data_IF_591275847842
#
_entry.id   IF_591275847842
#
_cell.length_a   1.000
_cell.length_b   1.000
_cell.length_c   1.000
_cell.angle_alpha   90.00
_cell.angle_beta   90.00
_cell.angle_gamma   90.00
#
_symmetry.space_group_name_H-M   'P 1'
#
loop_
_entity.id
_entity.type
_entity.pdbx_description
1 polymer ?
#
# COMPACT_ATOMS: atom_id res chain seq x y z
N UNK A 1 -0.45 -1.14 -10.32
CA UNK A 1 0.95 -0.93 -9.54
C UNK A 1 0.90 -0.04 -8.46
N UNK A 2 1.21 -0.60 -7.23
CA UNK A 2 1.30 0.82 -5.78
C UNK A 2 2.22 1.47 -6.77
N UNK A 3 1.99 3.18 -6.54
CA UNK A 3 2.70 4.09 -7.35
C UNK A 3 4.12 3.98 -6.38
N UNK A 4 4.68 4.06 -6.86
CA UNK A 4 6.57 4.15 -6.01
C UNK A 4 6.19 5.49 -4.94
N UNK A 5 5.60 6.56 -5.32
CA UNK A 5 5.69 7.34 -4.37
C UNK A 5 4.52 7.71 -3.93
N UNK A 6 4.15 7.65 -2.67
CA UNK A 6 2.84 7.44 -1.78
C UNK A 6 2.37 8.85 -1.31
N UNK A 7 1.03 9.60 -1.49
CA UNK A 7 0.83 10.73 -1.26
C UNK A 7 0.55 10.75 0.55
N UNK A 8 0.06 9.47 1.28
CA UNK A 8 -0.02 9.69 2.24
C UNK A 8 1.05 9.73 3.30
N UNK A 9 2.08 9.00 2.70
CA UNK A 9 3.53 8.76 3.00
C UNK A 9 4.33 9.94 2.97
N UNK A 10 4.03 10.84 1.79
CA UNK A 10 4.35 12.03 1.65
C UNK A 10 4.35 12.64 3.28
N UNK A 11 2.84 12.85 2.90
CA UNK A 11 2.32 13.70 3.99
C UNK A 11 2.42 13.13 5.56
N UNK A 12 2.95 12.25 5.83
CA UNK A 12 3.27 11.34 6.86
C UNK A 12 4.52 11.69 7.32
N UNK A 13 5.70 11.80 6.35
CA UNK A 13 6.94 11.93 6.58
C UNK A 13 7.34 13.37 6.68
N UNK A 14 6.17 13.94 5.93
CA UNK A 14 6.73 15.98 6.35
C UNK A 14 5.99 15.96 8.18
N UNK A 15 5.05 15.59 8.23
CA UNK A 15 4.94 15.73 9.50
C UNK A 15 5.74 15.69 10.31
N UNK A 16 6.29 13.81 10.50
CA UNK A 16 6.83 13.51 11.57
C UNK A 16 8.12 13.88 11.51
N UNK A 17 8.90 14.19 9.99
CA UNK A 17 10.56 14.39 9.96
C UNK A 17 10.76 15.67 9.56
N UNK A 18 9.61 16.51 8.93
CA UNK A 18 9.72 17.71 8.32
C UNK A 18 10.42 17.66 7.06
N UNK A 19 10.01 18.76 6.33
CA UNK A 19 10.10 18.92 4.75
C UNK A 19 11.44 18.37 3.91
N UNK A 20 12.58 18.11 4.63
CA UNK A 20 13.97 17.95 4.14
C UNK A 20 13.71 16.50 4.03
N UNK A 21 13.19 15.29 4.66
CA UNK A 21 13.03 14.20 4.94
C UNK A 21 12.08 13.53 3.75
N UNK A 22 10.30 14.27 3.88
CA UNK A 22 9.72 14.27 2.57
C UNK A 22 10.15 14.31 1.22
N UNK A 23 11.03 15.60 0.87
CA UNK A 23 11.86 16.26 -0.08
C UNK A 23 12.82 14.85 -0.35
N UNK A 24 13.38 14.29 -0.02
CA UNK A 24 14.62 13.80 -0.35
C UNK A 24 13.93 11.82 -0.42
N UNK A 25 12.58 11.49 0.11
CA UNK A 25 11.98 10.35 -0.22
C UNK A 25 11.57 10.73 -2.24
N UNK A 26 10.83 12.17 -1.81
CA UNK A 26 10.08 11.92 -3.06
C UNK A 26 10.79 11.86 -4.37
N UNK A 27 12.20 12.66 -4.12
CA UNK A 27 13.36 12.88 -5.35
C UNK A 27 14.02 11.53 -5.44
N UNK A 28 13.96 10.81 -4.43
CA UNK A 28 14.61 9.80 -4.63
C UNK A 28 13.60 8.33 -5.29
N UNK A 29 12.75 8.21 -4.61
CA UNK A 29 11.15 7.49 -5.71
C UNK A 29 11.38 7.86 -6.67
N UNK A 30 11.55 9.51 -7.38
CA UNK A 30 11.38 9.68 -8.69
C UNK A 30 12.85 9.24 -9.54
N UNK A 31 13.52 9.50 -8.89
CA UNK A 31 15.07 9.20 -9.54
C UNK A 31 15.07 7.55 -10.04
N UNK A 32 14.80 6.77 -8.84
CA UNK A 32 14.69 5.51 -8.99
C UNK A 32 13.21 5.26 -9.88
N UNK A 33 11.89 5.48 -10.06
CA UNK A 33 11.15 5.14 -11.46
C UNK A 33 12.18 5.72 -12.67
N UNK A 34 12.59 6.78 -12.69
CA UNK A 34 13.15 7.28 -13.98
C UNK A 34 14.53 5.80 -14.42
N UNK A 35 15.20 5.68 -13.56
CA UNK A 35 16.31 5.13 -13.84
C UNK A 35 15.30 3.65 -14.40
N UNK A 36 14.79 2.78 -13.47
CA UNK A 36 13.97 1.31 -13.44
C UNK A 36 13.53 1.70 -14.70
N UNK A 37 12.59 2.40 -14.93
CA UNK A 37 11.56 2.41 -16.01
C UNK A 37 12.31 2.71 -17.53
N UNK A 38 14.00 3.47 -17.51
CA UNK A 38 14.66 3.49 -18.70
C UNK A 38 15.37 2.43 -18.69
N UNK A 39 15.45 1.08 -17.17
CA UNK A 39 16.26 0.15 -18.11
C UNK A 39 15.39 -0.80 -18.51
N UNK A 40 14.12 -0.77 -17.84
CA UNK A 40 13.09 -1.93 -18.18
C UNK A 40 12.83 -1.34 -20.14
N UNK A 41 12.75 -0.41 -20.11
CA UNK A 41 12.59 0.07 -21.64
C UNK A 41 13.85 0.10 -22.85
N UNK A 42 14.99 -0.20 -22.21
CA UNK A 42 16.06 -0.86 -22.81
C UNK A 42 15.76 -2.10 -22.59
N UNK A 43 15.64 -3.06 -22.07
CA UNK A 43 15.82 -4.33 -21.91
C UNK A 43 14.06 -4.93 -22.87
N UNK A 44 13.44 -3.83 -23.52
CA UNK A 44 12.32 -4.97 -24.30
C UNK A 44 11.37 -6.07 -23.93
N UNK A 45 11.72 -5.64 -22.78
CA UNK A 45 10.55 -6.60 -21.61
C UNK A 45 8.79 -6.97 -21.90
N UNK A 46 8.64 -6.21 -22.94
CA UNK A 46 7.17 -6.72 -23.31
C UNK A 46 6.62 -7.36 -23.95
N UNK A 47 7.14 -8.57 -24.41
CA UNK A 47 7.28 -10.06 -24.39
C UNK A 47 6.90 -10.56 -23.24
N UNK A 48 6.48 -9.97 -22.18
CA UNK A 48 6.24 -10.52 -20.90
C UNK A 48 5.30 -9.58 -20.56
N UNK A 49 4.50 -8.92 -21.19
CA UNK A 49 3.32 -8.38 -20.73
C UNK A 49 2.34 -9.13 -21.64
N UNK A 50 1.31 -9.61 -20.93
CA UNK A 50 -0.07 -9.83 -21.34
C UNK A 50 -0.50 -8.78 -22.65
N UNK A 51 -1.45 -9.95 -23.37
CA UNK A 51 -1.88 -9.30 -24.03
C UNK A 51 -3.07 -8.32 -23.80
N UNK A 52 -3.80 -9.01 -22.90
CA UNK A 52 -4.71 -8.22 -22.46
C UNK A 52 -4.71 -6.96 -21.90
N UNK A 53 -3.47 -6.23 -21.79
CA UNK A 53 -2.88 -4.71 -21.50
C UNK A 53 -2.97 -4.09 -22.57
N UNK A 54 -2.94 -4.68 -23.34
CA UNK A 54 -2.52 -4.02 -25.16
C UNK A 54 -4.04 -3.82 -25.59
N UNK A 55 -4.64 -4.34 -25.25
CA UNK A 55 -6.62 -4.82 -25.93
C UNK A 55 -7.09 -3.42 -25.08
N UNK A 56 -6.60 -2.86 -23.80
CA UNK A 56 -7.49 -2.15 -23.21
C UNK A 56 -7.42 -1.08 -23.92
N UNK A 57 -5.97 -0.59 -24.40
CA UNK A 57 -6.00 0.75 -24.79
C UNK A 57 -6.56 0.98 -26.19
N UNK A 58 -7.01 -0.07 -26.55
CA UNK A 58 -7.34 0.01 -27.84
C UNK A 58 -9.38 -0.07 -28.09
N UNK A 59 -9.95 -0.31 -26.94
CA UNK A 59 -11.22 0.17 -26.25
C UNK A 59 -10.81 1.38 -25.96
N UNK A 60 -11.17 2.61 -27.01
CA UNK A 60 -11.34 3.59 -26.97
C UNK A 60 -13.29 3.52 -26.44
N UNK A 61 -12.95 3.25 -25.02
CA UNK A 61 -14.29 3.74 -24.32
C UNK A 61 -15.05 4.24 -25.14
N UNK A 62 -16.33 4.35 -25.83
CA UNK A 62 -17.07 5.43 -26.32
C UNK A 62 -17.59 5.56 -24.77
N UNK A 63 -17.60 6.74 -24.69
CA UNK A 63 -17.76 7.33 -23.22
C UNK A 63 -18.90 7.95 -23.79
N UNK A 64 -20.36 7.53 -24.16
CA UNK A 64 -21.45 8.37 -24.36
C UNK A 64 -21.23 8.94 -22.43
N UNK A 65 -21.23 9.76 -22.86
CA UNK A 65 -21.70 10.29 -21.18
C UNK A 65 -23.09 10.39 -21.17
N UNK A 66 -23.72 9.27 -20.41
CA UNK A 66 -24.94 9.36 -20.24
C UNK A 66 -24.71 9.44 -18.90
N UNK A 67 -25.04 10.62 -18.86
CA UNK A 67 -25.05 11.15 -17.23
C UNK A 67 -25.69 10.69 -16.00
N UNK A 68 -25.00 9.85 -15.68
CA UNK A 68 -25.83 9.02 -14.51
C UNK A 68 -26.65 10.24 -13.44
N UNK A 69 -27.34 9.75 -13.07
CA UNK A 69 -28.02 10.69 -12.39
C UNK A 69 -27.41 10.50 -10.80
N UNK A 70 -27.44 11.68 -10.18
CA UNK A 70 -27.09 11.63 -8.65
C UNK A 70 -27.83 10.67 -7.75
N UNK A 71 -28.77 9.84 -8.22
CA UNK A 71 -29.41 8.89 -7.33
C UNK A 71 -28.70 7.49 -7.38
N UNK A 72 -28.76 7.19 -9.40
CA UNK A 72 -27.88 6.19 -9.87
C UNK A 72 -26.20 6.16 -9.13
N UNK A 73 -25.54 7.34 -9.14
CA UNK A 73 -24.28 7.44 -8.10
C UNK A 73 -24.53 6.74 -7.26
N UNK A 74 -25.79 7.03 -5.84
CA UNK A 74 -25.58 6.59 -4.86
C UNK A 74 -25.57 5.44 -4.90
N UNK A 75 -26.59 4.79 -5.37
CA UNK A 75 -27.09 3.57 -5.16
C UNK A 75 -25.85 2.06 -5.75
N UNK A 76 -25.37 2.90 -6.92
CA UNK A 76 -24.20 2.21 -7.79
C UNK A 76 -22.82 2.12 -6.30
N UNK A 77 -23.00 3.41 -5.65
CA UNK A 77 -21.68 3.25 -4.54
C UNK A 77 -22.19 2.19 -3.76
N UNK A 78 -23.46 2.50 -3.52
CA UNK A 78 -23.87 1.14 -2.11
C UNK A 78 -23.75 -0.17 -2.39
N UNK A 79 -24.51 -0.51 -4.07
CA UNK A 79 -24.08 -1.84 -4.19
C UNK A 79 -22.60 -2.18 -4.33
N UNK A 80 -21.70 -1.33 -5.09
CA UNK A 80 -20.04 -1.59 -4.77
C UNK A 80 -19.35 -1.60 -3.33
N UNK A 81 -19.99 -0.99 -2.36
CA UNK A 81 -19.25 -1.06 -0.67
C UNK A 81 -20.15 -2.48 -0.73
N UNK A 82 -21.14 -3.11 -0.91
CA UNK A 82 -21.75 -4.08 -0.25
C UNK A 82 -21.61 -5.06 -0.61
N UNK A 83 -20.79 -5.04 -2.05
CA UNK A 83 -20.26 -6.12 -2.54
C UNK A 83 -18.89 -6.57 -1.93
N UNK A 84 -17.90 -5.64 -2.45
CA UNK A 84 -16.50 -5.90 -1.33
C UNK A 84 -16.61 -6.37 -0.42
N UNK A 85 -17.62 -5.82 0.67
CA UNK A 85 -17.11 -5.45 2.06
C UNK A 85 -17.70 -7.07 2.09
N UNK A 86 -19.61 -7.65 1.56
CA UNK A 86 -18.87 -9.21 1.85
C UNK A 86 -18.17 -10.39 1.44
N UNK A 87 -17.10 -9.86 0.27
CA UNK A 87 -16.11 -10.77 -0.31
C UNK A 87 -15.03 -10.51 1.11
N UNK A 88 -14.90 -9.45 1.35
CA UNK A 88 -14.14 -9.41 2.52
C UNK A 88 -13.96 -9.83 3.93
N UNK A 89 -15.05 -9.25 4.57
CA UNK A 89 -15.56 -9.19 5.91
C UNK A 89 -15.02 -10.46 6.62
N UNK A 90 -14.61 -11.62 6.18
CA UNK A 90 -14.62 -12.40 6.83
C UNK A 90 -13.10 -12.77 7.38
N UNK A 91 -12.24 -12.12 6.32
CA UNK A 91 -10.70 -12.25 5.87
C UNK A 91 -9.85 -11.07 6.94
N UNK A 92 -10.99 -9.85 7.20
CA UNK A 92 -10.82 -8.72 8.00
C UNK A 92 -10.85 -9.69 9.42
N UNK A 93 -12.06 -10.17 9.21
CA UNK A 93 -12.33 -10.47 11.00
C UNK A 93 -11.10 -11.95 11.64
N UNK A 94 -11.35 -12.96 10.86
CA UNK A 94 -9.51 -13.54 10.81
C UNK A 94 -8.57 -12.61 11.19
N UNK A 95 -7.97 -11.99 10.79
CA UNK A 95 -6.99 -11.10 10.34
C UNK A 95 -7.08 -10.14 11.81
N UNK A 96 -8.27 -9.77 12.33
CA UNK A 96 -8.29 -8.86 13.78
C UNK A 96 -8.26 -9.75 14.62
N UNK A 97 -8.70 -11.14 14.41
CA UNK A 97 -8.96 -12.27 16.06
C UNK A 97 -7.17 -12.63 15.86
N UNK A 98 -6.51 -12.98 15.34
CA UNK A 98 -5.22 -13.18 14.68
C UNK A 98 -4.35 -12.07 15.34
N UNK A 99 -4.30 -11.21 14.85
CA UNK A 99 -3.84 -9.79 15.15
C UNK A 99 -4.07 -9.12 16.83
N UNK A 100 -5.58 -9.87 17.41
CA UNK A 100 -5.94 -8.94 18.53
C UNK A 100 -5.03 -10.34 19.54
N UNK A 101 -4.98 -11.90 19.28
CA UNK A 101 -4.35 -12.51 19.63
C UNK A 101 -3.09 -12.74 19.98
N UNK A 102 -2.16 -12.20 18.64
CA UNK A 102 -0.90 -11.90 18.66
C UNK A 102 -0.66 -10.70 19.74
N UNK A 103 -1.16 -9.78 19.78
CA UNK A 103 -0.85 -8.60 20.86
C UNK A 103 -0.85 -8.93 22.08
N UNK A 104 -2.29 -9.79 22.40
CA UNK A 104 -2.21 -10.22 23.51
C UNK A 104 -0.91 -10.91 24.14
N UNK A 105 0.06 -11.77 23.09
CA UNK A 105 0.81 -12.52 23.19
C UNK A 105 2.32 -12.30 23.52
N UNK A 106 1.90 -11.30 22.44
CA UNK A 106 3.12 -10.70 22.43
C UNK A 106 3.84 -9.50 22.96
N UNK A 107 3.95 -9.30 23.91
CA UNK A 107 4.04 -7.61 25.12
C UNK A 107 5.23 -6.83 24.22
N UNK A 108 5.64 -5.97 23.74
CA UNK A 108 6.60 -4.89 23.65
C UNK A 108 7.63 -5.22 24.38
N UNK A 109 7.85 -5.72 25.39
CA UNK A 109 9.15 -6.24 25.94
C UNK A 109 9.56 -7.65 25.26
N UNK A 110 8.61 -8.14 24.60
CA UNK A 110 9.61 -9.43 23.44
C UNK A 110 10.03 -9.00 22.59
N UNK A 111 9.28 -8.08 22.11
CA UNK A 111 9.99 -7.38 20.72
C UNK A 111 11.38 -6.44 20.73
N UNK A 112 11.27 -5.83 22.25
CA UNK A 112 12.46 -4.98 23.09
C UNK A 112 13.41 -6.05 23.61
N UNK A 113 13.38 -7.24 23.80
CA UNK A 113 14.69 -8.10 24.14
C UNK A 113 14.98 -8.97 23.30
N UNK A 114 14.32 -9.13 22.04
CA UNK A 114 14.64 -9.90 20.39
C UNK A 114 15.65 -8.64 20.06
N UNK A 115 15.25 -7.45 19.95
CA UNK A 115 15.39 -6.05 19.09
C UNK A 115 15.91 -5.13 19.84
N UNK A 116 16.85 -5.52 20.69
CA UNK A 116 17.33 -4.87 21.80
C UNK A 116 18.54 -4.33 21.13
N UNK A 117 19.31 -3.01 21.45
CA UNK A 117 20.19 -2.00 20.79
C UNK A 117 21.56 -2.67 20.67
N UNK A 118 21.76 -3.96 20.43
CA UNK A 118 23.10 -4.74 20.71
C UNK A 118 23.22 -5.60 19.50
N UNK A 119 22.36 -5.59 18.19
CA UNK A 119 22.44 -6.66 17.58
C UNK A 119 22.72 -6.11 16.06
N UNK A 120 23.16 -5.65 15.61
CA UNK A 120 23.38 -5.43 13.98
C UNK A 120 22.59 -6.31 13.28
N UNK A 121 22.02 -7.42 13.54
CA UNK A 121 21.78 -8.24 12.83
C UNK A 121 20.04 -7.52 12.66
N UNK A 122 19.48 -7.00 13.82
CA UNK A 122 18.50 -6.49 14.10
C UNK A 122 17.49 -6.01 12.74
N UNK A 123 18.13 -4.48 11.83
CA UNK A 123 18.20 -3.76 11.13
C UNK A 123 17.83 -4.72 9.83
N UNK A 124 18.53 -5.76 9.54
CA UNK A 124 18.36 -6.95 8.27
C UNK A 124 16.75 -7.95 8.24
N UNK A 125 16.53 -8.47 9.71
CA UNK A 125 15.56 -9.17 10.08
C UNK A 125 13.74 -8.11 10.27
N UNK A 126 14.16 -7.50 10.69
CA UNK A 126 12.89 -6.15 10.67
C UNK A 126 12.34 -6.19 9.53
N UNK A 127 13.21 -5.63 8.77
CA UNK A 127 12.91 -5.48 6.96
C UNK A 127 12.42 -6.22 6.39
N UNK A 128 13.37 -7.68 6.43
CA UNK A 128 12.49 -9.25 5.88
C UNK A 128 11.34 -9.39 6.82
N UNK A 129 11.19 -8.69 7.81
CA UNK A 129 9.70 -9.25 8.92
C UNK A 129 8.61 -8.26 8.40
N UNK A 130 8.92 -6.55 7.90
CA UNK A 130 8.21 -6.01 7.58
C UNK A 130 8.09 -5.45 6.07
N UNK A 131 8.55 -6.25 5.28
CA UNK A 131 8.37 -5.77 3.74
C UNK A 131 7.26 -7.02 3.53
N UNK A 132 6.45 -7.98 3.89
CA UNK A 132 5.31 -8.62 3.06
C UNK A 132 4.29 -7.68 4.24
N UNK A 133 4.56 -7.26 5.34
CA UNK A 133 3.72 -6.49 6.29
C UNK A 133 3.13 -5.02 5.72
N UNK A 134 4.26 -4.41 4.96
CA UNK A 134 3.81 -3.36 3.85
C UNK A 134 2.28 -3.32 2.69
N UNK A 135 1.83 -4.04 2.52
CA UNK A 135 1.01 -4.18 1.21
C UNK A 135 0.11 -3.47 1.26
N UNK A 136 -0.19 -2.67 2.15
CA UNK A 136 -0.69 -1.27 2.00
C UNK A 136 -0.89 0.40 2.66
N UNK A 137 -0.78 0.82 1.90
CA UNK A 137 -1.06 2.40 3.12
C UNK A 137 -1.82 2.75 3.97
N UNK A 138 -2.97 2.44 3.36
CA UNK A 138 -4.25 2.93 3.71
C UNK A 138 -5.04 1.90 4.99
N UNK A 139 -4.60 0.55 4.62
CA UNK A 139 -4.84 -0.48 5.65
C UNK A 139 -4.45 -0.34 6.49
N UNK A 140 -2.88 0.70 6.80
CA UNK A 140 -2.54 0.07 8.27
C UNK A 140 -2.34 1.80 8.89
N UNK A 141 -3.24 2.67 8.48
CA UNK A 141 -3.68 3.88 8.80
C UNK A 141 -4.25 3.21 10.28
N UNK A 142 -5.36 2.66 10.70
CA UNK A 142 -5.44 1.79 11.98
C UNK A 142 -4.60 1.58 12.93
N UNK A 143 -3.63 1.09 12.81
CA UNK A 143 -3.09 0.12 13.10
C UNK A 143 -1.88 0.84 13.60
N UNK A 144 -1.48 2.11 13.06
CA UNK A 144 -0.64 2.87 13.56
C UNK A 144 -0.92 4.04 14.04
N UNK A 145 -2.10 4.09 14.33
CA UNK A 145 -2.85 4.74 15.36
C UNK A 145 -3.16 4.25 16.71
N UNK A 146 -3.48 2.84 16.46
CA UNK A 146 -3.09 2.33 17.69
C UNK A 146 -1.91 1.81 18.39
N UNK A 147 -1.33 2.10 17.57
CA UNK A 147 0.62 2.13 18.35
C UNK A 147 0.98 3.40 18.20
N UNK A 148 0.38 4.37 18.07
CA UNK A 148 1.09 5.61 18.38
C UNK A 148 0.34 6.45 19.90
N UNK A 149 -0.43 5.91 20.31
CA UNK A 149 -1.36 5.67 21.55
C UNK A 149 -0.64 4.41 22.73
#
# INVERSE_FOLDING_TARGET
AAPMINEIAVVLLFGLFGWKVALLYVSMGLIIAVLAGYIINQLKVERYVEDWVFSIRSQSVDLQETGTTFNERIEFGFNVVREIVSKVWLYILIGIAVGAGIHGYVPENFMASFMGKSAWWAVPVSVLIGVPLYSNAAGIIPIVHALLE
#
